data_IF_625662218140
#
_entry.id   IF_625662218140
#
_cell.length_a   1.000
_cell.length_b   1.000
_cell.length_c   1.000
_cell.angle_alpha   90.00
_cell.angle_beta   90.00
_cell.angle_gamma   90.00
#
_symmetry.space_group_name_H-M   'P 1'
#
loop_
_entity.id
_entity.type
_entity.pdbx_description
1 polymer ?
#
# COMPACT_ATOMS: atom_id res chain seq x y z
N UNK A 1 -18.28 -3.11 12.29
CA UNK A 1 -17.72 -4.37 11.42
C UNK A 1 -16.07 -3.73 11.56
N UNK A 2 -15.55 -5.45 11.72
CA UNK A 2 -14.12 -5.58 11.78
C UNK A 2 -12.83 -5.44 10.46
N UNK A 3 -13.87 -5.08 9.75
CA UNK A 3 -12.86 -5.33 7.91
C UNK A 3 -12.87 -3.89 7.97
N UNK A 4 -11.23 -3.28 7.59
CA UNK A 4 -10.84 -2.11 7.23
C UNK A 4 -11.14 -1.52 5.77
N UNK A 5 -11.69 -0.51 5.41
CA UNK A 5 -12.02 0.16 4.28
C UNK A 5 -11.24 -0.79 3.17
N UNK A 6 -9.60 -0.31 2.90
CA UNK A 6 -8.98 -0.78 1.76
C UNK A 6 -9.60 -2.36 1.76
N UNK A 7 -9.09 -3.23 3.01
CA UNK A 7 -9.81 -4.44 2.63
C UNK A 7 -11.17 -4.79 1.96
N UNK A 8 -12.51 -4.06 2.50
CA UNK A 8 -13.64 -4.56 2.41
C UNK A 8 -13.47 -4.16 0.59
N UNK A 9 -12.89 -2.94 0.30
CA UNK A 9 -12.84 -2.34 -1.28
C UNK A 9 -12.17 -3.39 -1.97
N UNK A 10 -10.92 -3.86 -1.35
CA UNK A 10 -10.32 -4.97 -2.62
C UNK A 10 -10.89 -6.02 -2.82
N UNK A 11 -12.20 -6.68 -1.75
CA UNK A 11 -12.60 -7.54 -1.74
C UNK A 11 -14.13 -7.84 -3.06
N UNK A 12 -14.61 -6.10 -2.79
CA UNK A 12 -15.70 -5.97 -3.65
C UNK A 12 -15.50 -6.09 -5.13
N UNK A 13 -13.99 -5.42 -5.63
CA UNK A 13 -13.27 -5.06 -6.87
C UNK A 13 -12.96 -7.08 -7.32
N UNK A 14 -12.42 -7.61 -5.94
CA UNK A 14 -12.08 -8.63 -6.59
C UNK A 14 -13.64 -10.02 -6.78
N UNK A 15 -14.58 -9.61 -6.20
CA UNK A 15 -15.84 -10.31 -6.63
C UNK A 15 -16.18 -9.77 -8.01
N UNK A 16 -15.88 -8.56 -8.53
CA UNK A 16 -16.27 -7.67 -9.95
C UNK A 16 -15.44 -8.66 -10.84
N UNK A 17 -14.53 -8.84 -10.96
CA UNK A 17 -13.33 -9.02 -11.40
C UNK A 17 -14.21 -11.33 -11.42
N UNK A 18 -14.35 -11.98 -10.48
CA UNK A 18 -14.68 -13.25 -10.15
C UNK A 18 -15.80 -13.31 -11.35
N UNK A 19 -16.97 -12.40 -11.20
CA UNK A 19 -18.01 -12.54 -11.49
C UNK A 19 -17.96 -11.96 -13.42
N UNK A 20 -17.20 -11.79 -13.80
CA UNK A 20 -16.81 -11.62 -15.33
C UNK A 20 -15.96 -12.78 -15.70
N UNK A 21 -15.16 -14.08 -15.00
CA UNK A 21 -14.81 -15.09 -15.55
C UNK A 21 -13.11 -15.02 -15.37
N UNK A 22 -12.88 -13.59 -14.64
CA UNK A 22 -11.29 -13.45 -14.62
C UNK A 22 -10.80 -14.39 -13.42
N UNK A 23 -9.70 -14.82 -13.39
CA UNK A 23 -8.82 -15.27 -12.18
C UNK A 23 -8.42 -14.26 -11.14
N UNK A 24 -8.39 -14.16 -10.13
CA UNK A 24 -8.48 -13.66 -8.61
C UNK A 24 -7.24 -14.12 -8.02
N UNK A 25 -6.23 -13.20 -7.74
CA UNK A 25 -5.39 -13.23 -6.37
C UNK A 25 -5.22 -12.18 -5.54
N UNK A 26 -5.59 -12.26 -4.17
CA UNK A 26 -5.50 -10.92 -3.22
C UNK A 26 -4.03 -11.42 -2.21
N UNK A 27 -3.33 -10.36 -3.00
CA UNK A 27 -2.06 -10.12 -2.08
C UNK A 27 -2.22 -9.26 -0.92
N UNK A 28 -2.30 -9.51 0.48
CA UNK A 28 -2.42 -8.91 1.90
C UNK A 28 -1.46 -9.28 2.85
N UNK A 29 -1.53 -8.34 3.87
CA UNK A 29 -0.92 -8.73 5.10
C UNK A 29 -1.77 -9.30 6.42
N UNK A 30 -1.65 -10.27 6.84
CA UNK A 30 -2.23 -11.03 8.14
C UNK A 30 -2.05 -9.75 9.51
N UNK A 31 -3.00 -8.86 9.65
CA UNK A 31 -3.04 -7.84 10.45
C UNK A 31 -3.76 -8.30 11.70
N UNK A 32 -4.38 -9.40 11.32
CA UNK A 32 -5.70 -10.04 11.68
C UNK A 32 -7.07 -9.89 11.70
N UNK A 33 -7.14 -8.74 10.62
CA UNK A 33 -8.44 -8.16 10.49
C UNK A 33 -9.04 -8.55 9.04
N UNK A 34 -8.30 -9.60 8.68
CA UNK A 34 -8.38 -9.60 6.67
C UNK A 34 -9.73 -10.76 7.32
N UNK A 35 -10.87 -10.98 7.12
CA UNK A 35 -11.79 -12.00 7.07
C UNK A 35 -12.40 -12.97 6.24
N UNK A 36 -12.69 -13.68 5.89
CA UNK A 36 -13.38 -14.45 4.82
C UNK A 36 -13.04 -14.09 3.28
N UNK A 37 -11.86 -14.32 2.73
CA UNK A 37 -11.48 -13.73 0.97
C UNK A 37 -12.61 -14.20 0.31
N UNK A 38 -12.44 -13.90 -0.73
CA UNK A 38 -13.31 -14.33 -1.86
C UNK A 38 -12.67 -14.33 -3.02
N UNK A 39 -11.30 -14.36 -2.39
CA UNK A 39 -10.41 -15.64 -3.92
C UNK A 39 -8.96 -15.74 -2.78
N UNK A 40 -8.00 -16.67 -3.60
CA UNK A 40 -7.11 -17.53 -3.19
C UNK A 40 -6.28 -16.11 -2.72
N UNK A 41 -5.66 -16.48 -1.75
CA UNK A 41 -4.69 -14.90 -0.97
C UNK A 41 -2.95 -15.12 -1.27
N UNK A 42 -2.69 -14.65 -1.28
CA UNK A 42 -0.60 -14.32 -0.98
C UNK A 42 -0.35 -13.52 -0.18
N UNK A 43 0.54 -14.11 1.24
CA UNK A 43 0.67 -13.25 2.28
C UNK A 43 1.91 -12.97 1.96
N UNK A 44 1.45 -10.71 2.49
CA UNK A 44 2.83 -10.22 1.98
C UNK A 44 3.11 -9.84 3.75
N UNK A 45 4.59 -9.07 4.41
CA UNK A 45 5.01 -8.99 5.66
C UNK A 45 3.89 -7.47 5.36
N UNK A 46 3.19 -7.56 7.36
CA UNK A 46 2.52 -6.73 7.14
C UNK A 46 3.76 -4.92 7.50
N UNK A 47 3.82 -3.77 7.29
CA UNK A 47 4.71 -2.98 7.91
C UNK A 47 4.41 -2.59 9.43
N UNK A 48 5.69 -2.64 9.88
CA UNK A 48 5.53 -2.23 11.35
C UNK A 48 6.19 -0.86 12.02
N UNK A 49 5.14 -0.47 12.93
CA UNK A 49 5.66 1.03 13.17
C UNK A 49 7.06 1.43 13.64
N UNK A 50 7.60 2.45 12.75
CA UNK A 50 8.84 2.89 13.26
C UNK A 50 10.08 1.79 13.07
N UNK A 51 9.63 0.72 12.20
CA UNK A 51 10.57 -0.47 11.67
C UNK A 51 10.70 -1.38 13.15
N UNK A 52 9.63 -1.42 14.10
CA UNK A 52 9.76 -2.02 15.00
C UNK A 52 9.38 -3.79 14.89
N UNK A 53 10.15 -4.44 15.75
CA UNK A 53 10.26 -6.08 15.45
C UNK A 53 8.79 -6.20 15.57
N UNK A 54 8.29 -7.36 15.12
CA UNK A 54 6.37 -7.35 15.03
C UNK A 54 5.67 -7.93 16.01
N UNK A 55 6.49 -8.61 17.33
CA UNK A 55 5.99 -9.23 17.88
C UNK A 55 6.17 -7.67 19.04
N UNK A 56 6.63 -6.73 19.06
CA UNK A 56 6.67 -5.55 19.78
C UNK A 56 5.55 -4.70 18.81
N UNK A 57 5.41 -4.41 17.66
CA UNK A 57 4.68 -3.96 16.95
C UNK A 57 3.16 -4.26 17.41
N UNK A 58 2.97 -5.48 17.54
CA UNK A 58 1.28 -5.95 17.61
C UNK A 58 0.65 -5.45 19.17
N UNK A 59 1.68 -5.59 19.84
CA UNK A 59 1.27 -4.83 21.33
C UNK A 59 1.20 -3.93 21.46
N UNK A 60 2.47 -2.73 20.89
CA UNK A 60 2.59 -1.68 21.26
C UNK A 60 1.55 -0.52 20.13
N UNK A 61 0.18 -0.91 18.80
CA UNK A 61 -0.30 -0.19 18.45
C UNK A 61 -1.50 -0.16 19.32
N UNK A 62 -2.36 -1.40 19.91
CA UNK A 62 -3.55 -1.29 20.78
C UNK A 62 -3.25 -0.67 21.76
N UNK A 63 -1.83 -0.66 22.59
CA UNK A 63 -1.54 0.09 23.66
C UNK A 63 -1.57 1.89 23.40
N UNK A 64 -0.27 2.04 22.69
CA UNK A 64 -0.73 3.38 22.03
C UNK A 64 -2.33 4.58 21.40
N UNK A 65 -3.26 3.47 20.99
CA UNK A 65 -4.64 3.66 20.55
C UNK A 65 -5.33 3.83 22.40
N UNK A 66 -5.16 2.36 22.95
CA UNK A 66 -5.89 3.28 24.23
C UNK A 66 -5.24 4.25 25.16
N UNK A 67 -4.33 4.56 24.97
CA UNK A 67 -3.55 5.74 25.65
C UNK A 67 -3.70 6.90 25.26
N UNK A 68 -4.38 6.83 24.15
CA UNK A 68 -4.17 8.30 23.64
C UNK A 68 -3.31 8.97 22.66
N UNK A 69 -2.33 8.40 22.42
CA UNK A 69 -1.38 8.61 21.84
C UNK A 69 -1.35 8.88 20.33
N UNK A 70 -2.23 8.02 19.80
CA UNK A 70 -2.03 7.96 18.36
C UNK A 70 -3.73 9.18 18.33
N UNK A 71 -3.41 10.16 17.34
CA UNK A 71 -4.49 11.37 17.51
C UNK A 71 -4.14 12.43 18.24
N UNK A 72 -2.95 12.53 18.91
CA UNK A 72 -2.67 13.66 19.56
C UNK A 72 -1.91 15.18 18.48
N UNK A 73 -1.04 14.72 17.53
CA UNK A 73 -0.59 15.14 16.80
C UNK A 73 -1.51 15.41 15.51
N UNK A 74 -1.92 16.06 14.67
CA UNK A 74 -2.43 16.00 13.27
C UNK A 74 -1.88 15.58 12.13
N UNK A 75 -2.03 14.87 11.71
CA UNK A 75 -1.32 14.26 10.42
C UNK A 75 -1.38 15.01 9.61
N UNK A 76 -0.52 15.24 8.31
CA UNK A 76 -0.49 16.81 7.58
C UNK A 76 -0.18 16.05 6.38
N UNK A 77 0.04 14.97 5.94
CA UNK A 77 0.20 14.36 4.46
C UNK A 77 -0.17 12.56 4.91
N UNK A 78 -0.39 11.85 3.64
CA UNK A 78 -0.36 10.81 3.78
C UNK A 78 0.68 9.82 3.79
N UNK A 79 1.66 10.69 3.13
CA UNK A 79 3.36 9.79 3.26
C UNK A 79 3.37 9.88 4.48
N UNK A 80 3.38 10.56 5.81
CA UNK A 80 3.10 10.71 6.98
C UNK A 80 2.19 9.76 8.10
N UNK A 81 1.76 9.41 7.58
CA UNK A 81 0.60 8.01 7.34
C UNK A 81 1.59 6.68 6.73
N UNK A 82 2.10 6.78 6.12
CA UNK A 82 2.68 5.79 5.78
C UNK A 82 4.24 5.07 5.93
N UNK A 83 4.73 6.45 7.13
CA UNK A 83 5.95 6.78 7.27
C UNK A 83 5.52 6.01 9.14
N UNK A 84 4.56 6.66 9.69
CA UNK A 84 4.14 6.36 10.92
C UNK A 84 3.75 4.65 10.94
N UNK A 85 3.17 4.44 9.78
CA UNK A 85 2.72 2.59 9.86
C UNK A 85 3.77 1.59 9.58
N UNK A 86 4.99 2.11 9.29
CA UNK A 86 6.51 1.55 8.91
C UNK A 86 6.20 1.13 7.62
N UNK A 87 5.39 1.30 6.76
CA UNK A 87 5.34 1.31 5.07
C UNK A 87 6.22 1.92 4.02
N UNK A 88 7.05 2.70 4.76
CA UNK A 88 8.32 3.58 4.09
C UNK A 88 9.74 2.58 4.94
N UNK A 89 9.76 1.91 5.61
CA UNK A 89 10.84 1.94 6.26
C UNK A 89 11.14 1.05 5.12
N UNK A 90 12.67 0.68 4.88
CA UNK A 90 13.58 0.44 4.02
C UNK A 90 13.49 -1.37 4.24
N UNK A 91 13.68 -2.15 5.49
CA UNK A 91 13.45 -3.61 5.45
C UNK A 91 12.50 -4.40 4.79
N UNK A 92 11.14 -3.51 5.30
CA UNK A 92 9.96 -3.63 5.19
C UNK A 92 9.56 -3.65 3.61
N UNK A 93 10.07 -3.17 3.09
CA UNK A 93 9.66 -1.94 1.49
C UNK A 93 10.72 -3.40 0.68
N UNK A 94 11.94 -3.79 0.94
CA UNK A 94 12.86 -4.78 0.07
C UNK A 94 11.93 -6.54 0.26
N UNK A 95 11.90 -6.57 1.76
CA UNK A 95 11.11 -7.46 2.04
C UNK A 95 9.57 -8.25 1.14
N UNK A 96 8.92 -6.91 1.20
CA UNK A 96 7.42 -6.23 0.73
C UNK A 96 7.67 -6.99 -0.85
N UNK A 97 8.76 -5.93 -1.39
CA UNK A 97 8.52 -5.76 -3.32
C UNK A 97 9.27 -7.04 -3.35
N UNK A 98 10.44 -8.04 -3.38
CA UNK A 98 10.84 -9.09 -3.21
C UNK A 98 9.52 -10.50 -3.58
N UNK A 99 8.93 -10.38 -2.19
CA UNK A 99 7.63 -11.32 -2.44
C UNK A 99 6.69 -10.87 -2.97
N UNK A 100 6.36 -9.89 -3.63
CA UNK A 100 5.53 -9.39 -4.61
C UNK A 100 5.88 -10.07 -6.00
N UNK A 101 7.62 -9.53 -6.50
CA UNK A 101 7.97 -10.37 -7.74
C UNK A 101 8.17 -11.18 -7.78
N UNK A 102 8.99 -12.10 -6.79
CA UNK A 102 8.59 -13.52 -6.75
C UNK A 102 6.93 -13.95 -7.07
N UNK A 103 6.17 -13.97 -6.76
CA UNK A 103 4.66 -14.09 -6.78
C UNK A 103 4.29 -13.86 -8.32
N UNK A 104 4.53 -12.60 -8.98
CA UNK A 104 4.03 -12.19 -10.01
C UNK A 104 5.38 -12.89 -11.21
N UNK A 105 6.29 -13.18 -10.66
CA UNK A 105 7.25 -13.78 -11.98
C UNK A 105 6.34 -15.41 -12.10
N UNK A 106 5.67 -16.12 -10.65
CA UNK A 106 5.37 -17.01 -10.99
C UNK A 106 3.81 -17.08 -11.41
N UNK A 107 3.35 -16.10 -10.77
CA UNK A 107 1.58 -16.75 -11.29
C UNK A 107 1.34 -15.31 -12.29
N UNK A 108 2.08 -14.59 -13.20
CA UNK A 108 1.97 -13.37 -14.33
C UNK A 108 0.81 -13.16 -14.21
N UNK A 109 0.18 -12.49 -13.34
CA UNK A 109 -0.56 -11.29 -13.99
C UNK A 109 -0.70 -10.66 -15.32
N UNK A 110 -1.76 -10.60 -15.45
CA UNK A 110 -2.03 -9.01 -16.71
C UNK A 110 -1.96 -8.45 -16.23
N UNK A 111 -2.59 -8.14 -14.79
CA UNK A 111 -3.05 -6.72 -14.32
C UNK A 111 -2.87 -6.92 -12.65
N UNK A 112 -2.21 -5.69 -11.90
CA UNK A 112 -2.07 -5.49 -10.82
C UNK A 112 -2.88 -4.14 -10.30
N UNK A 113 -3.97 -4.73 -9.28
CA UNK A 113 -4.78 -3.57 -8.80
C UNK A 113 -3.89 -3.51 -7.54
N UNK A 114 -3.65 -1.61 -7.00
CA UNK A 114 -2.90 -1.73 -6.04
C UNK A 114 -4.22 -0.81 -5.06
N UNK A 115 -4.48 -1.01 -3.75
CA UNK A 115 -5.23 -0.03 -3.31
C UNK A 115 -4.13 0.55 -2.33
N UNK A 116 -3.34 1.95 -2.55
CA UNK A 116 -2.39 2.56 -2.33
C UNK A 116 -1.08 1.31 -1.56
N UNK A 117 -0.65 0.40 -2.00
CA UNK A 117 0.43 -0.82 -1.61
C UNK A 117 1.09 -0.01 -2.10
N UNK A 118 2.20 0.75 -2.12
CA UNK A 118 3.51 1.11 -2.64
C UNK A 118 4.67 -0.10 -3.09
N UNK A 119 4.44 -0.89 -2.54
CA UNK A 119 5.40 -2.39 -3.03
C UNK A 119 4.53 -2.99 -4.14
N UNK A 120 3.37 -2.91 -4.11
CA UNK A 120 2.87 -3.57 -5.35
C UNK A 120 3.37 -2.31 -6.65
N UNK A 121 2.77 -1.33 -6.43
CA UNK A 121 3.44 -0.38 -7.71
C UNK A 121 4.66 -0.92 -7.83
N UNK A 122 5.54 -0.57 -6.90
CA UNK A 122 7.10 -0.38 -7.19
C UNK A 122 7.49 -2.23 -8.12
N UNK A 123 6.16 -3.55 -7.18
CA UNK A 123 6.98 -4.72 -7.80
C UNK A 123 6.43 -4.81 -9.26
N UNK A 124 5.24 -4.12 -9.50
CA UNK A 124 4.93 -4.12 -10.24
C UNK A 124 5.57 -3.46 -11.87
N UNK A 125 5.65 -2.28 -11.85
CA UNK A 125 6.78 -1.74 -12.38
C UNK A 125 7.85 -2.58 -12.52
N UNK A 126 8.65 -2.98 -11.37
CA UNK A 126 9.88 -3.87 -12.02
C UNK A 126 9.17 -5.28 -12.98
N UNK A 127 8.58 -5.32 -13.08
CA UNK A 127 8.20 -7.24 -14.01
C UNK A 127 7.58 -6.22 -15.01
N UNK A 128 7.50 -4.92 -15.43
CA UNK A 128 6.62 -4.56 -16.29
C UNK A 128 5.27 -4.69 -17.08
N UNK A 129 4.64 -4.75 -15.85
CA UNK A 129 3.21 -5.83 -15.08
C UNK A 129 2.31 -4.30 -15.71
N UNK A 130 1.38 -4.61 -15.90
CA UNK A 130 -0.05 -3.24 -16.18
C UNK A 130 -0.28 -3.11 -14.28
N UNK A 131 -0.20 -2.06 -13.80
CA UNK A 131 -0.75 -1.36 -12.22
C UNK A 131 -1.53 -0.44 -12.54
N UNK A 132 -2.77 -0.28 -11.63
CA UNK A 132 -3.93 0.68 -11.81
C UNK A 132 -4.04 0.25 -10.33
N UNK A 133 -4.82 1.20 -9.90
CA UNK A 133 -5.55 1.34 -8.49
C UNK A 133 -6.43 2.17 -8.03
N UNK A 134 -6.28 2.38 -6.60
CA UNK A 134 -7.36 3.61 -5.97
C UNK A 134 -6.53 4.80 -5.61
N UNK A 135 -6.71 5.98 -6.20
CA UNK A 135 -6.08 7.19 -5.51
C UNK A 135 -7.25 7.89 -4.73
N UNK A 136 -6.67 9.15 -3.93
CA UNK A 136 -7.50 10.15 -3.33
C UNK A 136 -7.06 11.38 -3.22
N UNK A 137 -7.21 12.57 -3.06
CA UNK A 137 -6.91 13.83 -2.63
C UNK A 137 -5.42 13.63 -2.14
N UNK A 138 -5.83 13.22 -0.78
CA UNK A 138 -4.69 12.66 0.55
C UNK A 138 -3.49 11.78 -0.37
N UNK A 139 -3.85 11.51 -1.13
CA UNK A 139 -2.14 10.66 -2.19
C UNK A 139 -2.06 11.60 -2.93
N UNK A 140 -1.90 12.96 -3.56
CA UNK A 140 -1.65 13.84 -4.40
C UNK A 140 -0.23 14.23 -3.69
N UNK A 141 0.72 14.13 -4.43
CA UNK A 141 2.30 14.79 -4.33
C UNK A 141 2.06 16.51 -3.71
N UNK A 142 1.03 16.97 -3.84
CA UNK A 142 1.04 18.69 -3.84
C UNK A 142 0.74 18.29 -1.66
N UNK A 143 0.10 17.63 -1.13
CA UNK A 143 -0.14 17.29 0.12
C UNK A 143 1.20 16.67 0.83
N UNK A 144 2.28 16.52 0.40
CA UNK A 144 3.75 15.82 0.90
C UNK A 144 4.86 15.57 0.13
N UNK A 145 5.54 16.40 0.67
CA UNK A 145 7.01 16.40 0.49
C UNK A 145 7.93 16.53 1.38
N UNK A 146 8.01 15.45 1.91
CA UNK A 146 9.10 15.04 3.17
C UNK A 146 10.32 13.82 2.55
N UNK A 147 11.70 14.26 1.89
CA UNK A 147 12.73 13.17 1.52
C UNK A 147 13.19 12.54 2.66
N UNK A 148 13.24 13.24 3.99
CA UNK A 148 13.39 12.29 4.99
C UNK A 148 12.72 10.87 5.71
N UNK A 149 11.41 11.31 5.23
CA UNK A 149 10.39 10.26 5.92
C UNK A 149 9.87 8.92 4.66
N UNK A 150 10.74 9.20 3.45
CA UNK A 150 11.03 8.37 2.11
C UNK A 150 11.90 7.93 2.47
N UNK A 151 12.86 7.85 2.73
CA UNK A 151 14.30 7.91 2.74
C UNK A 151 14.77 6.10 2.83
N UNK A 152 13.85 5.27 3.44
CA UNK A 152 13.70 3.82 3.03
C UNK A 152 13.60 3.62 2.01
N UNK A 153 11.77 3.68 1.68
CA UNK A 153 11.69 3.52 0.52
C UNK A 153 12.39 4.07 -0.98
N UNK A 154 13.00 5.31 -0.68
CA UNK A 154 14.47 5.72 -1.79
C UNK A 154 15.36 5.20 -2.22
N UNK A 155 15.90 4.56 -0.88
CA UNK A 155 16.93 3.71 -1.10
C UNK A 155 17.02 2.58 -1.43
N UNK A 156 15.85 1.69 -1.47
CA UNK A 156 15.19 0.60 -2.11
C UNK A 156 15.29 1.16 -3.55
N UNK A 157 14.69 1.86 -3.81
CA UNK A 157 14.29 2.17 -5.26
C UNK A 157 15.77 2.74 -6.11
N UNK A 158 16.78 3.30 -5.70
CA UNK A 158 18.17 3.60 -6.29
C UNK A 158 18.60 1.90 -6.28
N UNK A 159 18.64 1.47 -5.48
CA UNK A 159 19.27 0.21 -5.33
C UNK A 159 18.12 -0.85 -6.79
N UNK A 160 17.41 -0.79 -7.11
CA UNK A 160 16.25 -1.50 -8.26
C UNK A 160 17.04 -0.56 -9.19
N UNK A 161 17.67 0.04 -9.57
CA UNK A 161 18.03 1.19 -11.01
C UNK A 161 16.73 1.66 -11.12
N UNK A 162 15.90 2.44 -10.53
CA UNK A 162 14.37 3.43 -10.63
C UNK A 162 14.66 4.50 -9.97
N UNK A 163 13.88 5.56 -10.70
CA UNK A 163 13.78 6.88 -10.32
C UNK A 163 13.21 6.31 -8.79
N UNK A 164 13.56 7.89 -7.91
CA UNK A 164 13.96 7.80 -6.38
C UNK A 164 13.42 9.20 -6.31
N UNK A 165 11.74 9.30 -6.38
CA UNK A 165 11.16 11.02 -6.13
C UNK A 165 11.33 11.38 -4.74
N UNK A 166 11.65 12.47 -4.45
CA UNK A 166 11.27 13.05 -3.34
C UNK A 166 10.23 12.95 -1.84
N UNK A 167 9.54 12.57 -2.86
CA UNK A 167 8.23 12.51 -2.32
C UNK A 167 7.43 10.69 -2.99
N UNK A 168 7.32 9.55 -1.64
CA UNK A 168 6.77 8.16 -2.00
C UNK A 168 5.67 8.44 -2.92
N UNK A 169 4.72 9.70 -2.42
CA UNK A 169 3.65 9.88 -2.95
C UNK A 169 3.47 9.78 -4.21
N UNK A 170 5.21 9.96 -4.66
CA UNK A 170 5.00 9.95 -6.75
C UNK A 170 5.14 8.76 -6.97
N UNK A 171 5.54 7.78 -6.06
CA UNK A 171 5.47 6.03 -6.92
C UNK A 171 3.82 5.61 -7.71
N UNK A 172 2.66 6.27 -6.47
CA UNK A 172 1.47 6.02 -6.72
C UNK A 172 1.15 6.83 -8.66
N UNK A 173 1.87 7.61 -8.83
CA UNK A 173 1.65 8.09 -10.29
C UNK A 173 2.40 6.96 -11.58
N UNK A 174 2.65 6.26 -10.99
CA UNK A 174 3.43 5.35 -12.25
C UNK A 174 2.17 4.18 -11.94
N UNK A 175 1.27 4.61 -11.26
CA UNK A 175 0.03 3.81 -11.57
C UNK A 175 -0.54 4.26 -13.38
N UNK A 176 -0.44 3.28 -14.03
CA UNK A 176 -1.26 3.16 -15.95
C UNK A 176 -2.49 4.56 -15.63
N UNK A 177 -3.56 3.60 -14.61
CA UNK A 177 -4.48 4.33 -14.12
C UNK A 177 -5.31 4.54 -12.86
N UNK A 178 -5.49 5.61 -12.19
CA UNK A 178 -6.04 5.75 -10.97
C UNK A 178 -7.19 6.58 -10.52
N UNK A 179 -8.19 5.13 -10.36
CA UNK A 179 -9.57 5.28 -9.71
C UNK A 179 -9.78 6.07 -8.81
N UNK A 180 -10.79 7.02 -8.21
CA UNK A 180 -10.61 8.13 -7.27
C UNK A 180 -12.47 7.82 -7.16
N UNK A 181 -12.89 6.84 -6.17
CA UNK A 181 -13.70 6.47 -5.15
C UNK A 181 -14.79 7.63 -4.71
N UNK A 182 -14.46 8.55 -5.44
CA UNK A 182 -15.35 10.03 -4.83
C UNK A 182 -16.31 11.08 -5.74
N UNK A 183 -16.39 11.71 -5.71
CA UNK A 183 -17.05 12.88 -6.83
C UNK A 183 -16.43 14.13 -6.77
N UNK A 184 -16.74 14.92 -7.85
CA UNK A 184 -15.79 16.02 -8.45
C UNK A 184 -15.95 17.13 -7.07
N UNK A 185 -16.97 17.59 -6.67
CA UNK A 185 -17.82 18.01 -5.49
C UNK A 185 -16.42 18.00 -4.38
N UNK A 186 -16.34 16.85 -3.98
CA UNK A 186 -15.81 16.59 -2.95
C UNK A 186 -14.10 16.51 -3.25
N UNK A 187 -13.17 16.32 -4.51
CA UNK A 187 -11.90 15.93 -4.82
C UNK A 187 -12.23 16.45 -6.27
N UNK A 188 -12.09 17.86 -6.03
CA UNK A 188 -12.25 18.66 -7.38
C UNK A 188 -11.06 18.86 -8.02
N UNK A 189 -9.48 18.72 -7.66
CA UNK A 189 -8.42 18.60 -8.36
C UNK A 189 -7.93 17.05 -8.33
N UNK A 190 -8.94 16.34 -8.27
CA UNK A 190 -8.39 14.69 -8.39
C UNK A 190 -8.64 13.91 -9.42
#
# INVERSE_FOLDING_TARGET
>A
SRMGGPWSRAQQIARAFLSRGHEVTLAWGDDGNCVDPVAPTFEIPVPSPLGLPEAIARHTFPLASRLGLMGRKPVHSFEEVLWLTGSLDYRYSCVAVEKLREFMCTWRPDIVYSEFNLAAVIAARAEGILCVGSGSQPTTVAYASNPRKSAGIRRLLREMDMPAPASSLTILKGMKRRFIPSCPALEPEA
#
